data_IF_950788106046
#
_entry.id   IF_950788106046
#
_cell.length_a   1.000
_cell.length_b   1.000
_cell.length_c   1.000
_cell.angle_alpha   90.00
_cell.angle_beta   90.00
_cell.angle_gamma   90.00
#
_symmetry.space_group_name_H-M   'P 1'
#
loop_
_entity.id
_entity.type
_entity.pdbx_description
1 polymer ?
#
# COMPACT_ATOMS: atom_id res chain seq x y z
N UNK A 1 -9.26 14.44 1.75
CA UNK A 1 -10.08 15.23 1.06
C UNK A 1 -11.66 14.90 2.08
N UNK A 2 -12.63 15.36 1.93
CA UNK A 2 -14.01 15.35 2.41
C UNK A 2 -14.74 15.44 1.96
N UNK A 3 -16.04 14.51 1.17
CA UNK A 3 -16.92 14.62 0.43
C UNK A 3 -18.23 14.43 0.84
N UNK A 4 -19.16 15.82 1.14
CA UNK A 4 -20.51 15.52 1.92
C UNK A 4 -21.34 14.56 0.87
N UNK A 5 -22.28 13.94 1.39
CA UNK A 5 -23.36 13.24 0.94
C UNK A 5 -24.35 13.23 0.77
N UNK A 6 -24.82 14.36 1.92
CA UNK A 6 -26.87 14.47 2.05
C UNK A 6 -27.13 15.26 1.01
N UNK A 7 -26.55 15.88 0.03
CA UNK A 7 -27.81 16.03 -1.28
C UNK A 7 -27.40 14.72 -2.13
N UNK A 8 -26.64 13.79 -2.24
CA UNK A 8 -26.84 12.69 -3.09
C UNK A 8 -28.16 12.18 -2.40
N UNK A 9 -28.18 11.77 -0.86
CA UNK A 9 -28.45 11.04 -0.20
C UNK A 9 -30.35 11.29 -0.45
N UNK A 10 -30.05 12.77 -0.32
CA UNK A 10 -31.84 13.36 -0.10
C UNK A 10 -32.76 13.74 -1.47
N UNK A 11 -32.07 13.59 -2.54
CA UNK A 11 -32.60 13.27 -3.95
C UNK A 11 -32.48 12.48 -4.61
N UNK A 12 -33.61 11.56 -4.82
CA UNK A 12 -33.97 10.66 -5.47
C UNK A 12 -33.44 10.62 -6.84
N UNK A 13 -32.81 9.75 -7.06
CA UNK A 13 -32.34 9.28 -8.68
C UNK A 13 -30.71 10.22 -9.11
N UNK A 14 -30.83 11.10 -8.36
CA UNK A 14 -29.57 12.42 -8.05
C UNK A 14 -28.41 11.16 -9.11
N UNK A 15 -27.53 12.19 -9.39
CA UNK A 15 -26.34 11.95 -10.08
C UNK A 15 -25.02 12.83 -10.07
N UNK A 16 -24.30 13.09 -9.41
CA UNK A 16 -23.18 14.03 -9.12
C UNK A 16 -21.77 13.48 -9.35
N UNK A 17 -21.00 14.34 -10.13
CA UNK A 17 -19.66 13.94 -10.48
C UNK A 17 -18.92 14.88 -9.93
N UNK A 18 -17.93 14.43 -9.43
CA UNK A 18 -17.17 15.58 -8.05
C UNK A 18 -15.64 14.96 -9.00
N UNK A 19 -14.90 15.96 -9.12
CA UNK A 19 -13.89 16.14 -8.74
C UNK A 19 -12.94 15.89 -7.74
N UNK A 20 -11.76 14.91 -7.50
CA UNK A 20 -11.05 14.52 -6.58
C UNK A 20 -9.51 14.53 -6.38
N UNK A 21 -9.19 14.65 -5.39
CA UNK A 21 -7.65 15.06 -5.35
C UNK A 21 -7.56 14.01 -3.90
N UNK A 22 -6.21 13.52 -4.04
CA UNK A 22 -5.71 12.40 -2.87
C UNK A 22 -5.05 13.56 -2.28
N UNK A 23 -5.23 13.58 -0.65
CA UNK A 23 -4.41 14.65 -0.29
C UNK A 23 -3.30 13.83 0.64
N UNK A 24 -3.27 12.83 0.62
CA UNK A 24 -2.07 11.90 1.24
C UNK A 24 -0.68 11.96 0.70
N UNK A 25 0.16 12.05 1.48
CA UNK A 25 1.37 12.22 0.92
C UNK A 25 2.43 10.87 1.61
N UNK A 26 1.86 9.98 2.16
CA UNK A 26 2.52 8.77 2.44
C UNK A 26 1.22 7.86 3.16
N UNK A 27 1.59 6.32 2.78
CA UNK A 27 1.20 5.04 3.78
C UNK A 27 1.45 4.93 4.34
N UNK A 28 1.19 4.67 6.20
CA UNK A 28 1.92 4.36 6.82
C UNK A 28 1.28 2.60 7.23
N UNK A 29 2.50 2.30 7.25
CA UNK A 29 2.35 0.65 7.62
C UNK A 29 2.71 -0.12 8.16
N UNK A 30 2.26 -0.18 9.37
CA UNK A 30 3.36 -1.47 10.99
C UNK A 30 4.50 -0.45 11.12
N UNK A 31 4.43 0.70 11.30
CA UNK A 31 5.66 1.57 11.46
C UNK A 31 6.48 1.80 10.07
N UNK A 32 6.56 1.38 9.09
CA UNK A 32 6.87 1.28 7.87
C UNK A 32 6.01 2.98 7.06
N UNK A 33 6.41 3.76 6.51
CA UNK A 33 6.02 4.43 6.30
C UNK A 33 6.48 4.69 4.23
N UNK A 34 5.64 4.66 3.28
CA UNK A 34 5.55 4.45 1.64
C UNK A 34 5.18 5.80 1.56
N UNK A 35 6.33 6.51 0.61
CA UNK A 35 5.85 7.68 0.61
C UNK A 35 5.08 7.65 -0.91
N UNK A 36 4.26 8.63 -1.05
CA UNK A 36 3.58 8.66 -2.56
C UNK A 36 4.27 9.44 -3.30
N UNK A 37 4.99 9.18 -4.70
CA UNK A 37 5.23 10.12 -5.25
C UNK A 37 5.03 10.52 -6.61
N UNK A 38 3.77 9.62 -6.75
CA UNK A 38 2.80 10.51 -7.90
C UNK A 38 1.38 9.83 -7.60
N UNK A 39 0.22 10.88 -7.76
CA UNK A 39 -0.93 10.94 -7.60
C UNK A 39 -1.81 11.69 -8.43
N UNK A 40 -2.55 10.95 -9.05
CA UNK A 40 -3.93 12.22 -10.32
C UNK A 40 -4.61 12.02 -9.58
N UNK A 41 -5.41 13.46 -10.74
CA UNK A 41 -7.02 13.66 -9.74
C UNK A 41 -8.13 12.79 -11.04
N UNK A 42 -9.01 12.65 -10.21
CA UNK A 42 -9.72 12.04 -10.90
C UNK A 42 -11.47 12.50 -10.44
N UNK A 43 -11.83 11.46 -11.22
CA UNK A 43 -13.47 11.90 -11.22
C UNK A 43 -14.13 10.93 -9.87
N UNK A 44 -15.32 11.28 -9.05
CA UNK A 44 -16.48 10.20 -8.62
C UNK A 44 -17.45 9.97 -9.16
N UNK A 45 -17.89 9.47 -9.72
CA UNK A 45 -19.31 9.04 -9.79
C UNK A 45 -20.18 9.07 -9.02
N UNK A 46 -21.32 10.07 -8.17
CA UNK A 46 -22.06 9.38 -7.20
C UNK A 46 -23.46 9.17 -7.67
N UNK A 47 -24.44 8.34 -7.44
CA UNK A 47 -25.38 7.95 -7.84
C UNK A 47 -26.28 7.46 -6.62
N UNK A 48 -27.26 8.10 -6.36
CA UNK A 48 -28.94 8.28 -5.65
C UNK A 48 -29.38 6.64 -6.08
N UNK A 49 -29.71 4.97 -5.41
CA UNK A 49 -30.17 4.12 -5.92
C UNK A 49 -31.24 3.43 -5.19
N UNK A 50 -31.74 4.94 -4.39
CA UNK A 50 -32.98 4.29 -3.20
C UNK A 50 -32.95 5.26 -2.21
N UNK A 51 -33.99 4.69 -1.12
CA UNK A 51 -34.00 5.92 -0.33
C UNK A 51 -32.81 5.39 0.71
N UNK A 52 -31.95 6.14 1.21
CA UNK A 52 -30.99 6.02 2.28
C UNK A 52 -29.88 5.11 1.50
N UNK A 53 -29.84 5.15 -0.07
CA UNK A 53 -28.75 4.24 -0.29
C UNK A 53 -28.36 5.19 -1.58
N UNK A 54 -27.13 4.64 -1.94
CA UNK A 54 -26.19 5.41 -2.99
C UNK A 54 -25.23 4.89 -2.81
N UNK A 55 -24.39 4.39 -4.48
CA UNK A 55 -23.72 4.15 -5.17
C UNK A 55 -22.10 4.73 -5.74
N UNK A 56 -21.27 4.42 -6.02
CA UNK A 56 -20.22 5.53 -6.38
C UNK A 56 -19.41 4.37 -6.98
N UNK A 57 -18.26 5.31 -7.69
CA UNK A 57 -17.26 4.54 -8.25
C UNK A 57 -16.27 5.43 -8.91
N UNK A 58 -15.10 4.89 -9.04
CA UNK A 58 -14.19 6.16 -9.57
C UNK A 58 -12.47 4.82 -10.12
N UNK A 59 -11.83 5.33 -10.93
CA UNK A 59 -10.44 4.72 -10.83
C UNK A 59 -9.43 5.62 -10.88
N UNK A 60 -8.46 5.78 -10.17
CA UNK A 60 -7.05 6.25 -9.50
C UNK A 60 -5.88 5.49 -9.70
N UNK A 61 -4.72 6.08 -10.35
CA UNK A 61 -3.64 5.59 -9.83
C UNK A 61 -2.34 6.06 -8.93
N UNK A 62 -1.93 5.54 -7.99
CA UNK A 62 -0.98 6.04 -6.79
C UNK A 62 0.42 5.49 -6.94
N UNK A 63 1.59 6.53 -7.15
CA UNK A 63 3.06 5.37 -7.68
C UNK A 63 3.51 5.76 -6.05
N UNK A 64 3.93 4.08 -5.11
CA UNK A 64 4.37 4.39 -3.94
C UNK A 64 6.15 4.30 -4.16
N UNK A 65 6.88 4.88 -3.27
CA UNK A 65 8.29 4.71 -3.05
C UNK A 65 8.21 3.20 -1.93
N UNK A 66 8.51 2.58 -2.81
CA UNK A 66 8.95 1.06 -1.80
C UNK A 66 10.48 0.93 -1.67
N UNK A 67 10.89 0.22 -0.33
CA UNK A 67 12.02 -0.15 -0.78
C UNK A 67 12.35 -1.22 -0.94
N UNK A 68 13.71 -1.42 -1.94
CA UNK A 68 14.24 -3.29 -2.13
C UNK A 68 14.13 -3.48 -0.96
N UNK A 69 13.35 -4.94 -0.85
CA UNK A 69 14.01 -5.37 -0.04
C UNK A 69 15.41 -6.24 0.10
N UNK A 70 16.34 -6.32 -0.75
CA UNK A 70 17.98 -6.57 -0.61
C UNK A 70 18.77 -5.50 -0.43
N UNK A 71 18.32 -4.22 -1.59
CA UNK A 71 19.61 -3.45 -1.53
C UNK A 71 18.95 -1.93 -0.10
N UNK A 72 18.08 -1.90 -0.30
CA UNK A 72 17.07 -1.12 0.18
C UNK A 72 16.70 0.61 -0.61
N UNK A 73 17.72 0.34 -1.79
CA UNK A 73 16.97 1.36 -3.22
C UNK A 73 15.47 1.73 -2.75
N UNK A 74 14.91 2.86 -3.16
CA UNK A 74 13.20 3.13 -3.50
C UNK A 74 13.00 2.80 -5.08
N UNK A 75 12.08 1.91 -4.88
CA UNK A 75 11.56 1.33 -5.97
C UNK A 75 9.92 2.20 -6.47
N UNK A 76 9.68 2.52 -7.67
CA UNK A 76 8.61 3.00 -7.64
C UNK A 76 7.31 2.22 -7.92
N UNK A 77 6.37 2.01 -7.42
CA UNK A 77 5.38 0.99 -7.63
C UNK A 77 4.07 1.28 -7.31
N UNK A 78 3.76 1.24 -8.83
CA UNK A 78 2.51 1.82 -9.08
C UNK A 78 0.91 0.95 -8.90
N UNK A 79 0.26 1.52 -7.85
CA UNK A 79 -1.34 0.65 -7.61
C UNK A 79 -1.93 1.63 -8.36
N UNK A 80 -3.19 0.71 -8.87
CA UNK A 80 -4.31 1.41 -9.45
C UNK A 80 -5.68 0.51 -8.34
N UNK A 81 -6.10 1.90 -8.31
CA UNK A 81 -7.40 1.62 -7.49
C UNK A 81 -8.51 2.25 -8.17
N UNK A 82 -9.77 0.75 -8.39
CA UNK A 82 -10.75 0.71 -8.37
C UNK A 82 -11.55 0.47 -7.93
N UNK A 83 -12.44 1.61 -7.43
CA UNK A 83 -13.68 1.42 -6.64
C UNK A 83 -15.02 1.13 -7.10
N UNK A 84 -15.87 0.19 -6.62
CA UNK A 84 -17.29 0.55 -7.12
C UNK A 84 -18.04 0.16 -5.66
N UNK A 85 -18.59 0.86 -5.05
CA UNK A 85 -19.44 0.41 -3.47
C UNK A 85 -20.63 0.98 -3.45
N UNK A 86 -21.49 0.52 -2.98
CA UNK A 86 -22.95 0.80 -2.65
C UNK A 86 -23.24 0.88 -1.10
N UNK A 87 -23.87 1.99 -0.62
CA UNK A 87 -23.65 2.40 0.64
C UNK A 87 -24.96 2.42 0.61
N UNK A 88 -25.48 1.72 2.14
CA UNK A 88 -26.55 1.86 2.74
C UNK A 88 -26.68 2.61 4.40
N UNK A 89 -27.00 3.91 4.51
CA UNK A 89 -26.90 4.46 5.53
C UNK A 89 -27.94 4.12 6.45
N UNK A 90 -28.82 3.37 6.17
CA UNK A 90 -29.49 2.68 7.38
C UNK A 90 -29.25 1.65 7.97
N UNK A 91 -27.59 0.85 7.37
CA UNK A 91 -27.24 -0.19 7.96
C UNK A 91 -26.13 -0.43 7.35
N UNK A 92 -25.16 0.56 7.58
CA UNK A 92 -23.76 0.39 7.46
C UNK A 92 -22.78 -0.50 8.09
N UNK A 93 -22.27 -1.03 7.10
CA UNK A 93 -21.27 -2.13 7.60
C UNK A 93 -20.09 -1.85 8.73
N UNK A 94 -19.23 -2.28 9.02
CA UNK A 94 -18.02 -1.71 10.19
C UNK A 94 -16.76 -1.28 8.96
N UNK A 95 -16.40 -2.00 7.99
CA UNK A 95 -15.99 -1.51 7.14
C UNK A 95 -16.09 -0.17 6.63
N UNK A 96 -17.29 -0.02 5.83
CA UNK A 96 -17.88 0.87 5.60
C UNK A 96 -17.88 2.38 6.44
N UNK A 97 -17.58 1.63 7.40
CA UNK A 97 -17.96 3.07 8.41
C UNK A 97 -16.49 3.39 9.48
N UNK A 98 -15.62 2.87 8.56
CA UNK A 98 -14.19 3.20 8.50
C UNK A 98 -14.50 5.00 8.05
N UNK A 99 -14.18 4.95 6.50
CA UNK A 99 -14.34 6.04 6.16
C UNK A 99 -15.63 7.15 5.62
N UNK A 100 -17.17 6.53 6.08
CA UNK A 100 -17.71 7.49 6.31
C UNK A 100 -18.15 7.79 7.81
N UNK A 101 -18.19 9.00 8.09
CA UNK A 101 -18.72 9.56 9.50
C UNK A 101 -19.62 10.91 8.92
N UNK A 102 -20.64 10.98 9.72
CA UNK A 102 -21.67 11.84 9.50
C UNK A 102 -22.32 12.75 8.22
N UNK A 103 -22.20 11.62 6.87
CA UNK A 103 -22.64 11.52 5.87
C UNK A 103 -21.45 12.15 5.13
N UNK A 104 -20.24 12.37 5.55
CA UNK A 104 -19.00 12.79 4.54
C UNK A 104 -18.55 11.49 4.20
N UNK A 105 -17.72 11.67 3.09
CA UNK A 105 -16.95 10.47 3.27
C UNK A 105 -15.34 11.21 2.68
N UNK A 106 -14.64 10.14 3.90
CA UNK A 106 -13.19 10.17 3.80
C UNK A 106 -12.02 9.78 2.45
N UNK A 107 -12.38 10.36 2.04
CA UNK A 107 -11.21 10.07 0.48
C UNK A 107 -10.27 9.58 0.97
N UNK A 108 -9.35 9.90 2.05
CA UNK A 108 -8.11 9.83 2.23
C UNK A 108 -7.79 7.75 3.09
N UNK A 109 -9.05 7.90 3.68
CA UNK A 109 -9.25 6.83 4.48
C UNK A 109 -9.54 5.79 3.49
N UNK A 110 -10.39 5.56 2.61
CA UNK A 110 -10.93 5.10 1.94
C UNK A 110 -9.64 4.37 1.12
N UNK A 111 -9.01 5.28 0.06
CA UNK A 111 -6.99 5.64 -0.54
C UNK A 111 -6.68 4.31 0.10
N UNK A 112 -6.42 4.61 1.46
CA UNK A 112 -6.03 3.94 2.34
C UNK A 112 -6.19 2.84 2.11
N UNK A 113 -7.48 2.38 2.83
CA UNK A 113 -8.14 1.56 2.80
C UNK A 113 -7.83 0.32 1.22
N UNK A 114 -7.94 0.56 0.08
CA UNK A 114 -7.96 -0.09 -1.23
C UNK A 114 -6.49 -0.01 -1.12
N UNK A 115 -5.59 0.78 -0.53
CA UNK A 115 -4.21 0.72 -1.35
C UNK A 115 -3.72 -0.34 -0.71
N UNK A 116 -3.66 -0.58 0.91
CA UNK A 116 -2.83 -1.31 1.69
C UNK A 116 -3.29 -3.11 1.25
N UNK A 117 -4.06 -3.82 1.04
CA UNK A 117 -4.15 -4.68 0.72
C UNK A 117 -3.84 -5.25 -0.63
N UNK A 118 -3.29 -4.13 -2.05
CA UNK A 118 -2.20 -4.31 -2.58
C UNK A 118 -0.94 -4.50 -2.55
N UNK A 119 -0.48 -3.65 -1.58
CA UNK A 119 0.84 -3.77 -1.10
C UNK A 119 1.82 -5.35 -0.92
N UNK A 120 2.82 -5.24 -2.54
CA UNK A 120 3.33 -6.67 -2.07
C UNK A 120 4.40 -6.60 -0.93
N UNK A 121 3.90 -8.05 -0.36
CA UNK A 121 5.12 -8.44 0.51
C UNK A 121 6.59 -8.81 0.24
N UNK A 122 7.05 -8.33 -0.88
CA UNK A 122 8.29 -7.96 -1.24
C UNK A 122 8.51 -7.39 -2.60
N UNK A 123 9.16 -6.35 -2.36
CA UNK A 123 9.74 -5.46 -4.07
C UNK A 123 10.93 -5.73 -4.26
N UNK A 124 11.45 -5.77 -5.39
CA UNK A 124 12.99 -6.21 -5.87
C UNK A 124 13.22 -4.70 -6.47
N UNK A 125 14.31 -3.95 -6.88
CA UNK A 125 14.70 -3.03 -7.70
C UNK A 125 15.07 -3.31 -9.30
N UNK A 126 15.28 -4.95 -8.97
CA UNK A 126 15.65 -6.05 -10.50
C UNK A 126 16.40 -7.37 -9.75
N UNK A 127 15.90 -8.64 -10.68
CA UNK A 127 15.37 -9.69 -10.22
C UNK A 127 16.98 -10.25 -9.73
N UNK A 128 17.74 -9.76 -10.69
CA UNK A 128 19.05 -9.97 -9.86
C UNK A 128 20.03 -9.55 -8.76
N UNK A 129 19.18 -8.42 -7.62
CA UNK A 129 19.44 -7.52 -7.27
C UNK A 129 20.12 -8.21 -5.97
N UNK A 130 21.94 -7.73 -5.89
CA UNK A 130 22.59 -8.38 -5.05
C UNK A 130 22.73 -7.90 -3.49
N UNK A 131 21.40 -7.25 -3.30
CA UNK A 131 21.39 -6.51 -1.95
C UNK A 131 22.96 -5.69 -1.79
N UNK A 132 22.25 -5.62 -0.36
CA UNK A 132 23.48 -5.13 1.04
C UNK A 132 24.50 -5.84 1.16
N UNK A 133 25.55 -5.61 1.62
CA UNK A 133 27.20 -6.73 2.50
C UNK A 133 26.27 -6.40 3.72
N UNK A 134 26.01 -8.04 4.27
CA UNK A 134 25.90 -7.99 5.45
C UNK A 134 26.62 -7.76 6.58
N UNK A 135 28.38 -7.46 6.24
CA UNK A 135 29.37 -7.09 7.30
C UNK A 135 29.68 -5.64 7.02
N UNK A 136 29.29 -5.04 6.43
CA UNK A 136 29.86 -3.61 5.83
C UNK A 136 28.69 -2.83 5.37
N UNK A 137 27.53 -3.10 4.89
CA UNK A 137 26.04 -2.20 4.74
C UNK A 137 26.68 -2.06 2.86
N UNK A 138 27.43 -1.92 2.30
CA UNK A 138 28.23 -1.86 0.97
C UNK A 138 27.10 -2.28 -0.01
N UNK A 139 26.28 -1.76 -0.86
CA UNK A 139 25.64 -1.97 -1.94
C UNK A 139 26.27 -2.29 -3.14
N UNK A 140 25.73 -3.67 -2.89
CA UNK A 140 26.37 -5.00 -3.78
C UNK A 140 25.96 -4.71 -5.42
N UNK A 141 25.96 -3.81 -5.81
CA UNK A 141 24.61 -3.59 -7.29
C UNK A 141 25.45 -2.59 -7.80
N UNK A 142 26.01 -1.64 -6.80
CA UNK A 142 26.99 -0.61 -7.37
C UNK A 142 28.60 -1.12 -7.32
N UNK A 143 29.13 -1.73 -6.22
CA UNK A 143 30.58 -2.12 -6.25
C UNK A 143 30.63 -3.42 -5.33
N UNK A 144 31.81 -3.98 -5.49
CA UNK A 144 31.67 -5.17 -4.73
C UNK A 144 33.04 -4.73 -3.62
N UNK A 145 33.00 -5.46 -2.18
CA UNK A 145 33.53 -4.74 -1.18
C UNK A 145 34.51 -6.21 -0.79
N UNK A 146 35.49 -6.16 -0.24
CA UNK A 146 36.44 -6.82 -0.04
C UNK A 146 36.41 -8.09 1.19
N UNK A 147 34.39 -7.81 1.95
CA UNK A 147 34.37 -8.52 3.15
C UNK A 147 33.99 -10.19 3.43
N UNK A 148 35.02 -10.77 3.96
CA UNK A 148 34.69 -12.12 3.82
C UNK A 148 33.10 -12.41 4.19
N UNK A 149 32.33 -13.31 3.24
CA UNK A 149 31.01 -12.98 3.89
C UNK A 149 30.79 -14.48 4.09
N UNK A 150 31.85 -15.69 4.11
CA UNK A 150 31.73 -16.76 4.47
C UNK A 150 31.72 -17.22 6.25
N UNK A 151 31.91 -16.25 7.02
CA UNK A 151 31.60 -16.08 8.38
C UNK A 151 30.30 -16.39 9.05
N UNK A 152 30.21 -18.09 8.53
CA UNK A 152 28.95 -18.08 9.54
C UNK A 152 28.23 -17.71 10.89
N UNK A 153 26.97 -17.25 10.64
CA UNK A 153 25.84 -17.04 12.54
C UNK A 153 26.94 -17.47 13.00
N UNK A 154 27.59 -16.74 14.31
CA UNK A 154 27.79 -17.41 15.41
C UNK A 154 26.99 -18.54 16.22
N UNK A 155 26.02 -18.08 16.32
CA UNK A 155 24.94 -18.95 16.50
C UNK A 155 23.98 -19.92 15.97
N UNK A 156 24.29 -20.19 14.64
CA UNK A 156 24.88 -21.64 14.05
C UNK A 156 25.72 -22.44 14.58
N UNK A 157 26.99 -21.87 14.94
CA UNK A 157 28.58 -22.66 15.12
C UNK A 157 27.84 -24.00 15.96
N UNK A 158 26.57 -24.47 16.56
CA UNK A 158 26.79 -25.69 17.31
C UNK A 158 25.81 -26.44 15.90
N UNK A 159 25.27 -25.80 15.23
CA UNK A 159 24.64 -26.92 13.95
C UNK A 159 25.95 -27.08 13.65
N UNK A 160 27.12 -26.43 13.14
CA UNK A 160 27.96 -26.43 11.93
C UNK A 160 28.87 -27.62 12.70
N UNK A 161 29.29 -27.74 13.97
CA UNK A 161 29.79 -28.80 14.25
C UNK A 161 29.13 -30.11 14.78
N UNK A 162 27.61 -29.84 14.47
CA UNK A 162 27.26 -31.41 14.51
C UNK A 162 27.20 -31.55 12.79
N UNK A 163 27.09 -30.84 11.80
CA UNK A 163 27.50 -31.11 10.20
C UNK A 163 28.82 -31.45 10.09
N UNK A 164 29.76 -31.35 10.91
CA UNK A 164 30.89 -31.66 10.52
C UNK A 164 31.36 -32.92 10.96
N UNK A 165 30.66 -33.20 11.93
CA UNK A 165 31.52 -34.80 12.55
C UNK A 165 30.22 -35.56 11.91
N UNK A 166 29.11 -35.45 11.07
CA UNK A 166 28.17 -36.48 10.40
C UNK A 166 29.26 -36.55 9.21
N UNK A 167 29.98 -35.83 8.70
CA UNK A 167 30.94 -36.31 7.61
C UNK A 167 32.02 -37.13 7.50
N UNK A 168 32.15 -37.31 8.80
CA UNK A 168 33.56 -38.36 9.10
C UNK A 168 33.52 -39.60 9.59
N UNK A 169 31.84 -40.44 8.99
CA UNK A 169 31.57 -41.59 9.19
C UNK A 169 31.37 -41.87 7.47
#
# INVERSE_FOLDING_TARGET
MKIQLSKIISVPKYEETVEASIDLNEIKLKGVSYPIREKNDFSIVFRNIGKDKISFSFETEVTLGIPCSRCLEEVSYPVSVKVTKELDFSDLDEEDSSYIENKELDLDTLIFDEVVPKLPSRVLCKEDCKGLCPVCGTNLNEKECGCDRTVADPRMAAIQDIFKNFKEV
#
